data_IF_947655650838
#
_entry.id   IF_947655650838
#
_cell.length_a   1.000
_cell.length_b   1.000
_cell.length_c   1.000
_cell.angle_alpha   90.00
_cell.angle_beta   90.00
_cell.angle_gamma   90.00
#
_symmetry.space_group_name_H-M   'P 1'
#
loop_
_entity.id
_entity.type
_entity.pdbx_description
1 polymer ?
#
# COMPACT_ATOMS: atom_id res chain seq x y z
N UNK A 1 -27.85 -13.57 -1.06
CA UNK A 1 -26.73 -12.78 -0.79
C UNK A 1 -25.58 -13.08 -1.38
N UNK A 2 -24.91 -11.73 -1.90
CA UNK A 2 -23.09 -11.86 -2.54
C UNK A 2 -22.27 -12.12 -1.55
N UNK A 3 -21.28 -12.82 -1.58
CA UNK A 3 -20.15 -13.26 -0.56
C UNK A 3 -18.88 -12.80 -1.50
N UNK A 4 -18.08 -12.05 -0.76
CA UNK A 4 -16.79 -11.69 -0.91
C UNK A 4 -16.25 -12.98 0.14
N UNK A 5 -14.90 -13.39 -0.60
CA UNK A 5 -13.51 -14.08 0.22
C UNK A 5 -12.45 -13.60 -0.14
N UNK A 6 -11.95 -12.56 0.79
CA UNK A 6 -10.96 -11.87 1.08
C UNK A 6 -9.87 -12.98 1.15
N UNK A 7 -8.36 -12.88 0.47
CA UNK A 7 -7.61 -14.52 1.19
C UNK A 7 -6.12 -12.89 1.42
N UNK A 8 -5.93 -12.40 2.21
CA UNK A 8 -4.77 -11.89 3.52
C UNK A 8 -3.62 -12.52 3.18
N UNK A 9 -2.61 -11.53 2.75
CA UNK A 9 -0.94 -12.20 2.98
C UNK A 9 -0.93 -11.88 4.92
N UNK A 10 -1.77 -11.09 5.24
CA UNK A 10 -1.81 -11.12 6.89
C UNK A 10 -2.61 -10.52 7.64
N UNK A 11 -2.60 -10.45 8.74
CA UNK A 11 -4.09 -9.90 8.84
C UNK A 11 -4.27 -8.11 9.27
N UNK A 12 -5.17 -7.46 8.50
CA UNK A 12 -5.02 -5.85 8.42
C UNK A 12 -4.45 -5.52 9.60
N UNK A 13 -3.62 -4.56 9.78
CA UNK A 13 -3.08 -3.24 10.75
C UNK A 13 -3.12 -2.43 10.55
N UNK A 14 -4.53 -1.84 10.51
CA UNK A 14 -4.63 -0.15 10.27
C UNK A 14 -4.11 0.60 10.79
N UNK A 15 -3.44 0.62 12.08
CA UNK A 15 -2.51 1.88 13.08
C UNK A 15 -1.32 1.64 12.89
N UNK A 16 -0.82 0.16 12.18
CA UNK A 16 0.79 -0.07 11.85
C UNK A 16 1.30 0.20 10.22
N UNK A 17 0.02 -0.16 9.22
CA UNK A 17 0.52 -0.24 7.78
C UNK A 17 -0.83 0.31 7.16
N UNK A 18 -0.29 0.71 5.84
CA UNK A 18 -1.42 1.63 5.13
C UNK A 18 -1.95 0.80 4.55
N UNK A 19 -1.52 -0.38 4.43
CA UNK A 19 -2.42 -1.90 3.50
C UNK A 19 -3.38 -1.90 4.19
N UNK A 20 -3.14 -2.04 5.96
CA UNK A 20 -3.89 -2.80 6.43
C UNK A 20 -5.29 -1.71 6.44
N UNK A 21 -5.09 -0.02 6.35
CA UNK A 21 -5.85 0.83 6.79
C UNK A 21 -6.80 0.97 5.00
N UNK A 22 -6.01 0.49 3.83
CA UNK A 22 -6.68 0.06 2.76
C UNK A 22 -7.92 -0.85 2.63
N UNK A 23 -7.31 -2.29 3.35
CA UNK A 23 -8.42 -3.18 3.30
C UNK A 23 -9.09 -3.06 4.22
N UNK A 24 -9.47 -2.32 5.23
CA UNK A 24 -10.93 -1.54 5.32
C UNK A 24 -11.43 -1.04 4.41
N UNK A 25 -10.44 0.14 4.05
CA UNK A 25 -12.03 0.76 2.48
C UNK A 25 -12.38 -0.07 1.98
N UNK A 26 -11.10 -1.00 1.11
CA UNK A 26 -11.97 -1.95 0.48
C UNK A 26 -13.25 -2.93 0.84
N UNK A 27 -13.10 -3.20 1.96
CA UNK A 27 -13.77 -4.11 3.03
C UNK A 27 -15.60 -3.09 3.01
N UNK A 28 -14.77 -2.14 3.58
CA UNK A 28 -16.39 -0.79 3.61
C UNK A 28 -17.34 -0.48 2.18
N UNK A 29 -16.21 -0.71 0.87
CA UNK A 29 -17.02 -0.72 -0.18
C UNK A 29 -17.98 -1.77 -0.58
N UNK A 30 -17.58 -3.09 -0.32
CA UNK A 30 -18.37 -4.43 -0.35
C UNK A 30 -19.50 -4.65 0.09
N UNK A 31 -19.41 -4.41 1.80
CA UNK A 31 -20.36 -3.90 2.91
C UNK A 31 -21.28 -2.95 2.34
N UNK A 32 -21.02 -1.72 1.80
CA UNK A 32 -22.20 -1.27 1.27
C UNK A 32 -22.94 -1.42 0.57
N UNK A 33 -23.19 -2.53 -0.60
CA UNK A 33 -23.39 -2.84 -1.62
C UNK A 33 -23.88 -4.32 -1.09
N UNK A 34 -24.12 -4.50 0.05
CA UNK A 34 -24.85 -5.63 1.14
C UNK A 34 -23.69 -6.74 0.70
N UNK A 35 -22.41 -6.98 0.76
CA UNK A 35 -22.02 -8.32 0.53
C UNK A 35 -21.30 -9.16 1.61
N UNK A 36 -21.98 -10.34 2.23
CA UNK A 36 -20.90 -11.05 3.17
C UNK A 36 -19.20 -11.14 2.61
N UNK A 37 -19.00 -10.89 3.99
CA UNK A 37 -17.49 -11.05 3.77
C UNK A 37 -16.63 -11.59 4.67
N UNK A 38 -16.09 -12.57 4.39
CA UNK A 38 -15.18 -13.84 5.04
C UNK A 38 -13.69 -13.48 4.48
N UNK A 39 -12.72 -13.22 5.65
CA UNK A 39 -11.41 -13.19 5.19
C UNK A 39 -10.59 -14.15 5.55
N UNK A 40 -9.58 -15.06 4.69
CA UNK A 40 -8.81 -15.83 5.17
C UNK A 40 -7.35 -15.55 5.18
N UNK A 41 -6.80 -16.61 5.96
CA UNK A 41 -5.22 -15.65 6.48
C UNK A 41 -4.40 -16.90 7.04
N UNK A 42 -3.39 -16.83 6.86
CA UNK A 42 -2.37 -18.40 6.99
C UNK A 42 -1.50 -18.03 7.93
N UNK A 43 -1.21 -16.52 7.97
CA UNK A 43 -0.68 -15.71 9.03
C UNK A 43 -0.85 -15.70 10.18
N UNK A 44 0.20 -16.06 11.40
CA UNK A 44 -0.72 -15.77 12.73
C UNK A 44 -1.06 -14.49 12.93
N UNK A 45 -2.27 -13.87 13.77
CA UNK A 45 -2.33 -12.76 14.51
C UNK A 45 -1.17 -12.03 15.36
N UNK A 46 -0.80 -10.59 14.96
CA UNK A 46 -0.38 -10.39 15.64
C UNK A 46 -1.04 -9.26 16.76
N UNK A 47 -0.46 -8.52 18.08
CA UNK A 47 -1.21 -8.26 19.09
C UNK A 47 -1.69 -6.93 18.39
N UNK A 48 -1.52 -6.06 17.14
CA UNK A 48 -1.75 -4.84 16.34
C UNK A 48 -2.69 -5.47 14.65
N UNK A 49 -3.04 -7.07 14.92
CA UNK A 49 -4.56 -7.65 14.27
C UNK A 49 -5.73 -6.50 14.38
N UNK A 50 -6.13 -5.92 13.43
CA UNK A 50 -7.50 -5.36 13.55
C UNK A 50 -8.34 -6.79 13.75
N UNK A 51 -9.38 -6.95 14.77
CA UNK A 51 -10.65 -7.33 14.74
C UNK A 51 -12.01 -6.70 14.06
N UNK A 52 -11.45 -7.49 13.09
CA UNK A 52 -12.47 -7.65 11.73
C UNK A 52 -14.29 -8.15 12.01
N UNK A 53 -14.27 -9.02 13.10
CA UNK A 53 -15.67 -8.90 14.08
C UNK A 53 -16.61 -8.11 14.11
N UNK A 54 -15.75 -6.80 14.59
CA UNK A 54 -16.32 -5.59 15.18
C UNK A 54 -17.03 -4.94 13.77
N UNK A 55 -16.92 -5.57 12.87
CA UNK A 55 -17.32 -4.90 11.42
C UNK A 55 -18.10 -5.83 10.82
N UNK A 56 -18.55 -7.21 11.09
CA UNK A 56 -19.31 -8.34 10.82
C UNK A 56 -18.31 -8.61 10.19
N UNK A 57 -17.32 -8.78 9.93
CA UNK A 57 -16.50 -9.85 8.87
C UNK A 57 -16.62 -10.83 9.29
N UNK A 58 -16.28 -11.98 8.68
CA UNK A 58 -16.33 -13.32 8.97
C UNK A 58 -14.63 -13.76 9.08
N UNK A 59 -14.08 -14.24 10.30
CA UNK A 59 -12.72 -14.70 9.74
C UNK A 59 -12.26 -16.19 10.06
N UNK A 60 -11.28 -16.92 9.19
CA UNK A 60 -11.06 -17.75 9.41
C UNK A 60 -9.40 -17.86 8.99
N UNK A 61 -8.65 -19.19 9.87
CA UNK A 61 -7.16 -19.55 9.41
C UNK A 61 -7.14 -20.52 9.02
N UNK A 62 -6.76 -20.57 7.50
CA UNK A 62 -6.18 -21.29 6.19
C UNK A 62 -4.45 -21.84 6.67
N UNK A 63 -4.45 -22.77 6.16
CA UNK A 63 -3.26 -23.58 5.75
C UNK A 63 -2.69 -23.34 4.30
N UNK A 64 -1.16 -23.21 4.77
CA UNK A 64 -0.42 -23.22 3.05
C UNK A 64 -0.15 -24.32 3.17
N UNK A 65 -0.35 -24.67 1.53
CA UNK A 65 -0.28 -25.91 0.90
C UNK A 65 -1.15 -27.05 1.29
N UNK A 66 -2.50 -26.88 1.78
CA UNK A 66 -2.93 -27.61 2.21
C UNK A 66 -4.21 -27.94 1.77
N UNK A 67 -4.81 -29.12 1.35
CA UNK A 67 -6.40 -29.53 0.98
C UNK A 67 -7.28 -29.38 1.18
N UNK A 68 -7.25 -28.81 2.71
CA UNK A 68 -8.39 -27.90 4.07
C UNK A 68 -9.05 -26.69 3.07
N UNK A 69 -8.01 -26.28 2.29
CA UNK A 69 -8.76 -24.87 1.75
C UNK A 69 -9.06 -25.32 0.56
N UNK A 70 -9.32 -25.91 -0.12
CA UNK A 70 -10.15 -26.59 -0.97
C UNK A 70 -11.90 -26.74 -0.55
N UNK A 71 -11.87 -27.54 0.47
CA UNK A 71 -13.19 -27.52 1.35
C UNK A 71 -13.60 -26.82 1.72
N UNK A 72 -12.83 -25.34 2.13
CA UNK A 72 -13.30 -24.62 2.90
C UNK A 72 -13.59 -23.56 1.97
N UNK A 73 -13.00 -23.15 0.53
CA UNK A 73 -13.14 -22.36 -0.28
C UNK A 73 -14.64 -22.80 -1.09
N UNK A 74 -14.79 -23.98 -1.18
CA UNK A 74 -16.05 -24.60 -1.75
C UNK A 74 -16.97 -24.50 -1.03
N UNK A 75 -16.93 -25.08 0.68
CA UNK A 75 -18.24 -24.28 1.01
C UNK A 75 -18.48 -22.96 1.00
N UNK A 76 -17.49 -21.37 1.17
CA UNK A 76 -17.90 -20.44 1.41
C UNK A 76 -18.39 -19.81 -0.01
N UNK A 77 -18.40 -21.11 -1.23
CA UNK A 77 -19.14 -20.71 -2.61
C UNK A 77 -19.22 -19.17 -3.09
N UNK A 78 -17.76 -18.48 -2.66
CA UNK A 78 -17.87 -17.14 -3.34
C UNK A 78 -18.19 -16.29 -4.48
N UNK A 79 -18.62 -15.08 -4.98
CA UNK A 79 -19.47 -14.64 -5.76
C UNK A 79 -17.74 -13.69 -6.65
N UNK A 80 -17.15 -13.69 -5.27
CA UNK A 80 -16.18 -12.42 -5.40
C UNK A 80 -14.90 -13.25 -4.69
N UNK A 81 -13.43 -13.39 -5.33
CA UNK A 81 -12.36 -13.44 -4.47
C UNK A 81 -11.75 -12.57 -4.95
N UNK A 82 -10.39 -11.97 -3.11
CA UNK A 82 -10.20 -11.02 -3.71
C UNK A 82 -8.79 -11.61 -3.21
N UNK A 83 -7.32 -11.57 -3.47
CA UNK A 83 -6.26 -11.65 -3.40
C UNK A 83 -5.01 -10.89 -3.18
N UNK A 84 -4.95 -10.56 -1.32
CA UNK A 84 -3.86 -9.58 -1.46
C UNK A 84 -2.51 -9.51 -1.37
N UNK A 85 -2.09 -9.15 -2.63
CA UNK A 85 -0.96 -9.55 -3.60
C UNK A 85 -0.42 -10.40 -4.35
N UNK A 86 0.23 -10.46 -4.91
CA UNK A 86 0.22 -11.40 -5.93
C UNK A 86 0.84 -13.06 -5.34
N UNK A 87 1.51 -13.00 -4.36
CA UNK A 87 1.60 -14.06 -3.99
C UNK A 87 1.13 -14.58 -3.20
N UNK A 88 -0.05 -14.53 -2.72
CA UNK A 88 -1.39 -14.88 -2.37
C UNK A 88 -2.26 -15.57 -3.28
N UNK A 89 -1.95 -15.14 -4.69
CA UNK A 89 -2.63 -15.37 -5.52
C UNK A 89 -2.29 -16.81 -6.45
N UNK A 90 -0.65 -16.51 -6.39
CA UNK A 90 0.33 -17.33 -6.74
C UNK A 90 -0.23 -18.97 -5.83
N UNK A 91 -0.72 -18.82 -4.57
CA UNK A 91 -0.50 -19.58 -3.71
C UNK A 91 -1.82 -20.43 -4.11
N UNK A 92 -2.86 -19.50 -4.07
CA UNK A 92 -4.56 -19.53 -3.66
C UNK A 92 -4.94 -19.28 -5.01
N UNK A 93 -5.05 -18.94 -6.15
CA UNK A 93 -5.26 -18.84 -6.94
C UNK A 93 -6.10 -20.26 -8.13
N UNK A 94 -4.76 -20.74 -8.32
CA UNK A 94 -5.02 -22.09 -9.18
C UNK A 94 -6.31 -23.20 -8.01
N UNK A 95 -6.07 -22.98 -6.54
CA UNK A 95 -7.35 -23.96 -5.99
C UNK A 95 -8.75 -22.90 -6.58
N UNK A 96 -8.31 -21.82 -6.36
CA UNK A 96 -9.97 -20.65 -6.41
C UNK A 96 -10.70 -21.33 -7.71
N UNK A 97 -9.62 -21.27 -8.88
CA UNK A 97 -10.01 -21.18 -10.28
C UNK A 97 -10.60 -23.33 -10.35
N UNK A 98 -9.69 -23.47 -9.79
CA UNK A 98 -10.21 -25.35 -9.78
C UNK A 98 -12.09 -25.18 -9.23
N UNK A 99 -12.59 -24.64 -7.55
CA UNK A 99 -13.32 -25.23 -6.76
C UNK A 99 -14.65 -24.19 -6.85
N UNK A 100 -14.25 -22.69 -7.49
CA UNK A 100 -15.14 -21.69 -7.51
C UNK A 100 -14.92 -21.61 -9.01
N UNK A 101 -14.92 -22.03 -10.37
CA UNK A 101 -14.86 -21.11 -11.30
C UNK A 101 -15.64 -20.06 -11.94
N UNK A 102 -16.79 -20.10 -11.26
CA UNK A 102 -17.75 -19.00 -11.48
C UNK A 102 -17.23 -17.41 -10.52
N UNK A 103 -16.26 -17.89 -9.43
CA UNK A 103 -15.91 -16.21 -8.59
C UNK A 103 -15.47 -15.18 -9.93
N UNK A 104 -15.43 -13.97 -9.62
CA UNK A 104 -14.89 -13.25 -10.01
C UNK A 104 -13.34 -12.90 -9.03
N UNK A 105 -12.23 -13.36 -9.65
CA UNK A 105 -10.72 -12.93 -9.17
C UNK A 105 -10.24 -11.70 -9.07
N UNK A 106 -10.24 -10.98 -8.23
CA UNK A 106 -9.46 -9.70 -8.16
C UNK A 106 -8.42 -10.11 -7.10
N UNK A 107 -7.19 -9.26 -7.95
CA UNK A 107 -6.25 -9.15 -7.40
C UNK A 107 -6.00 -7.26 -6.76
N UNK A 108 -5.44 -7.36 -5.67
CA UNK A 108 -5.25 -6.01 -4.48
C UNK A 108 -4.33 -5.81 -5.30
N UNK A 109 -2.88 -5.55 -5.49
CA UNK A 109 -1.24 -5.02 -5.60
C UNK A 109 -1.08 -4.17 -4.33
N UNK A 110 -1.83 -3.85 -3.87
CA UNK A 110 -1.24 -2.57 -2.49
C UNK A 110 0.05 -1.47 -3.46
N UNK A 111 1.12 -2.11 -3.92
CA UNK A 111 1.99 -1.54 -4.59
C UNK A 111 2.66 -2.96 -5.90
N UNK A 112 3.44 -2.15 -6.77
CA UNK A 112 3.99 -3.07 -7.78
C UNK A 112 5.24 -3.06 -6.96
N UNK A 113 5.42 -4.56 -6.68
CA UNK A 113 6.31 -5.12 -6.07
C UNK A 113 7.73 -5.26 -6.92
N UNK A 114 7.78 -5.41 -8.10
CA UNK A 114 8.80 -5.38 -9.03
C UNK A 114 9.61 -4.19 -9.04
N UNK A 115 8.31 -2.82 -9.09
CA UNK A 115 8.72 -1.50 -9.13
C UNK A 115 9.78 -1.08 -8.00
N UNK A 116 8.82 -1.51 -6.52
CA UNK A 116 9.90 -1.38 -5.52
C UNK A 116 11.37 -2.21 -5.66
N UNK A 117 11.33 -3.15 -5.99
CA UNK A 117 12.20 -4.12 -5.98
C UNK A 117 13.65 -3.49 -6.98
N UNK A 118 12.97 -2.97 -8.10
CA UNK A 118 13.88 -2.34 -9.51
C UNK A 118 14.31 -0.87 -8.47
N UNK A 119 13.60 -0.47 -7.75
CA UNK A 119 13.76 1.61 -7.29
C UNK A 119 14.93 0.72 -6.24
N UNK A 120 14.60 -0.16 -5.17
CA UNK A 120 15.46 -0.20 -4.33
C UNK A 120 16.67 -1.23 -4.60
N UNK A 121 17.49 -1.96 -5.51
CA UNK A 121 18.33 -2.20 -6.09
C UNK A 121 18.71 -0.68 -6.86
N UNK A 122 18.17 -0.19 -7.88
CA UNK A 122 18.98 1.06 -8.34
C UNK A 122 19.76 2.43 -6.88
N UNK A 123 18.54 2.29 -5.86
CA UNK A 123 19.10 3.09 -4.98
C UNK A 123 20.50 2.29 -4.06
N UNK A 124 20.79 1.24 -3.78
CA UNK A 124 21.40 0.53 -3.39
C UNK A 124 22.94 0.94 -4.19
N UNK A 125 22.84 0.64 -5.40
CA UNK A 125 23.77 0.84 -6.63
C UNK A 125 24.16 2.46 -6.53
N UNK A 126 23.92 3.46 -6.10
CA UNK A 126 23.66 4.86 -6.24
C UNK A 126 23.27 5.03 -7.65
N UNK A 127 22.71 4.75 -8.66
CA UNK A 127 22.13 4.86 -10.19
C UNK A 127 21.16 4.98 -10.09
N UNK A 128 20.48 5.53 -11.33
CA UNK A 128 19.26 5.70 -11.93
C UNK A 128 19.12 4.50 -12.26
N UNK A 129 17.30 4.48 -12.05
CA UNK A 129 16.37 2.91 -12.69
C UNK A 129 16.85 3.41 -14.31
N UNK A 130 17.30 2.08 -14.83
CA UNK A 130 16.71 1.60 -15.80
C UNK A 130 16.07 0.45 -16.72
N UNK A 131 15.41 0.68 -17.52
CA UNK A 131 14.32 -0.84 -18.25
C UNK A 131 14.50 -2.06 -17.50
N UNK A 132 15.69 -2.48 -17.84
CA UNK A 132 15.97 -4.02 -17.07
C UNK A 132 16.24 -4.18 -16.10
N UNK A 133 16.14 -2.96 -15.22
CA UNK A 133 15.88 -3.39 -13.22
C UNK A 133 14.51 -3.85 -13.59
N UNK A 134 13.61 -3.89 -14.24
CA UNK A 134 12.29 -4.07 -14.10
C UNK A 134 12.10 -5.81 -14.45
N UNK A 135 12.87 -5.97 -14.81
CA UNK A 135 12.92 -7.70 -15.94
C UNK A 135 13.24 -8.72 -14.65
N UNK A 136 12.64 -8.96 -13.47
CA UNK A 136 13.32 -9.94 -12.51
C UNK A 136 11.99 -10.93 -12.46
N UNK A 137 12.60 -11.73 -11.80
CA UNK A 137 11.47 -13.29 -11.06
C UNK A 137 10.59 -12.52 -10.59
N UNK A 138 10.32 -11.34 -9.95
CA UNK A 138 9.53 -10.95 -9.38
C UNK A 138 8.75 -10.27 -10.65
N UNK A 139 8.81 -9.49 -11.28
CA UNK A 139 8.04 -9.18 -12.34
C UNK A 139 7.42 -9.85 -13.13
N UNK A 140 7.56 -11.26 -13.64
CA UNK A 140 7.03 -12.28 -13.94
C UNK A 140 6.54 -13.12 -13.30
N UNK A 141 6.30 -12.87 -12.04
CA UNK A 141 5.46 -13.66 -10.96
C UNK A 141 4.50 -12.23 -11.00
N UNK A 142 4.49 -11.58 -10.67
CA UNK A 142 3.66 -10.40 -10.52
C UNK A 142 2.81 -10.12 -11.73
N UNK A 143 3.40 -10.09 -12.99
CA UNK A 143 2.44 -10.09 -14.25
C UNK A 143 1.41 -11.16 -14.41
N UNK A 144 2.45 -12.31 -14.25
CA UNK A 144 1.83 -13.65 -13.89
C UNK A 144 0.19 -13.36 -13.48
N UNK A 145 0.35 -13.23 -12.11
CA UNK A 145 -0.72 -12.64 -11.17
C UNK A 145 -1.63 -11.57 -11.97
N UNK A 146 -1.20 -10.91 -12.33
CA UNK A 146 -2.30 -9.72 -13.56
C UNK A 146 -3.40 -10.21 -14.30
N UNK A 147 -2.81 -11.49 -14.87
CA UNK A 147 -3.01 -12.12 -16.08
C UNK A 147 -3.82 -12.77 -15.93
N UNK A 148 -4.03 -13.53 -14.67
CA UNK A 148 -4.82 -15.11 -14.01
C UNK A 148 -5.97 -14.07 -13.28
N UNK A 149 -5.75 -13.05 -12.71
CA UNK A 149 -6.67 -12.37 -12.54
C UNK A 149 -7.96 -11.89 -13.63
N UNK A 150 -9.35 -11.69 -12.97
CA UNK A 150 -10.07 -10.88 -13.95
C UNK A 150 -10.33 -9.53 -13.77
N UNK A 151 -9.81 -9.19 -12.91
CA UNK A 151 -9.62 -7.67 -12.51
C UNK A 151 -8.35 -7.64 -11.39
N UNK A 152 -7.60 -6.38 -11.91
CA UNK A 152 -6.24 -6.27 -10.68
C UNK A 152 -6.71 -4.46 -10.39
N UNK A 153 -6.25 -4.35 -8.97
CA UNK A 153 -6.62 -2.99 -8.30
C UNK A 153 -5.21 -2.34 -8.02
N UNK A 154 -5.06 -1.28 -9.18
CA UNK A 154 -3.55 -0.25 -8.40
C UNK A 154 -4.04 0.85 -7.78
N UNK A 155 -2.94 1.28 -6.66
CA UNK A 155 -3.34 1.83 -6.17
C UNK A 155 -2.68 3.56 -6.66
N UNK A 156 -2.09 3.57 -7.63
CA UNK A 156 -1.17 4.78 -7.96
C UNK A 156 -1.24 5.17 -9.29
N UNK A 157 -1.77 6.34 -9.96
CA UNK A 157 -1.47 6.66 -11.23
C UNK A 157 -0.24 6.34 -11.97
N UNK A 158 0.54 6.55 -11.78
CA UNK A 158 1.42 6.48 -11.90
C UNK A 158 2.40 4.59 -12.33
N UNK A 159 1.29 3.53 -11.89
CA UNK A 159 1.75 2.17 -11.76
C UNK A 159 0.57 2.20 -12.61
N UNK A 160 -0.86 2.51 -12.95
CA UNK A 160 -1.68 2.67 -14.13
C UNK A 160 -0.88 2.60 -15.08
N UNK A 161 -0.30 4.14 -15.45
CA UNK A 161 0.46 3.98 -16.38
C UNK A 161 1.74 3.53 -17.22
N UNK A 162 2.36 2.61 -16.07
CA UNK A 162 3.37 1.73 -16.45
C UNK A 162 2.99 0.16 -16.63
N UNK A 163 1.73 -0.13 -16.03
CA UNK A 163 1.03 -1.20 -16.66
C UNK A 163 0.17 -1.20 -18.22
N UNK A 164 0.04 -0.02 -18.44
CA UNK A 164 -0.72 0.10 -19.98
C UNK A 164 0.61 0.57 -20.97
N UNK A 165 1.20 1.42 -20.73
CA UNK A 165 2.22 2.01 -21.75
C UNK A 165 2.73 1.36 -21.70
N UNK A 166 3.92 1.07 -20.99
CA UNK A 166 5.40 0.26 -20.87
C UNK A 166 4.95 -1.23 -21.20
N UNK A 167 4.44 -1.83 -20.07
CA UNK A 167 4.21 -3.31 -20.15
C UNK A 167 2.97 -3.84 -21.05
N UNK A 168 2.25 -2.71 -21.69
CA UNK A 168 0.96 -3.39 -22.48
C UNK A 168 0.07 -3.97 -21.97
N UNK A 169 -0.31 -3.79 -20.40
CA UNK A 169 -1.51 -5.00 -19.56
C UNK A 169 -2.63 -3.91 -20.86
N UNK A 170 -3.64 -5.01 -21.15
CA UNK A 170 -4.81 -4.66 -21.09
C UNK A 170 -5.32 -3.62 -19.97
N UNK A 171 -6.14 -2.68 -20.57
CA UNK A 171 -6.67 -1.77 -19.50
C UNK A 171 -7.84 -2.52 -18.85
N UNK A 172 -8.76 -3.36 -19.49
CA UNK A 172 -9.36 -4.17 -19.17
C UNK A 172 -9.82 -4.98 -17.86
N UNK A 173 -8.25 -5.68 -17.77
CA UNK A 173 -8.00 -6.33 -16.56
C UNK A 173 -7.41 -5.10 -15.11
N UNK A 174 -7.62 -3.94 -15.54
CA UNK A 174 -6.76 -3.10 -14.51
C UNK A 174 -7.92 -1.85 -14.03
N UNK A 175 -7.79 -1.93 -12.70
CA UNK A 175 -8.72 -0.66 -12.12
C UNK A 175 -7.59 0.41 -11.25
N UNK A 176 -7.98 1.22 -11.57
CA UNK A 176 -7.47 2.30 -10.68
C UNK A 176 -8.21 2.64 -9.37
N UNK A 177 -8.00 2.09 -8.42
CA UNK A 177 -8.67 2.70 -6.73
C UNK A 177 -7.40 3.01 -6.14
N UNK A 178 -7.29 4.48 -5.42
CA UNK A 178 -6.24 4.73 -4.66
C UNK A 178 -6.98 4.69 -3.37
N UNK A 179 -6.34 5.46 -2.14
CA UNK A 179 -6.89 5.44 -1.00
C UNK A 179 -8.00 5.64 -0.67
N UNK A 180 -8.82 5.85 -0.24
CA UNK A 180 -10.34 6.20 -0.09
C UNK A 180 -10.81 7.44 1.23
N UNK A 181 -10.74 8.36 0.82
CA UNK A 181 -10.59 9.37 1.95
C UNK A 181 -12.26 9.87 2.35
N UNK A 182 -12.71 9.38 3.36
CA UNK A 182 -14.33 10.14 4.58
C UNK A 182 -14.18 11.20 4.37
N UNK A 183 -15.11 12.16 4.56
CA UNK A 183 -14.61 13.63 4.91
C UNK A 183 -13.70 14.26 6.14
N UNK A 184 -12.72 15.10 5.54
CA UNK A 184 -12.46 15.43 6.73
C UNK A 184 -13.03 16.75 7.46
N UNK A 185 -11.89 16.20 8.49
CA UNK A 185 -12.84 16.79 9.81
C UNK A 185 -12.07 18.63 9.40
N UNK A 186 -12.81 19.54 9.54
CA UNK A 186 -11.94 20.57 9.66
C UNK A 186 -11.76 21.56 10.90
N UNK A 187 -12.23 20.49 12.20
CA UNK A 187 -11.71 21.18 13.64
C UNK A 187 -10.57 20.40 13.96
N UNK A 188 -9.07 21.28 13.48
CA UNK A 188 -7.83 20.45 13.82
C UNK A 188 -7.17 21.54 14.50
N UNK A 189 -6.16 21.07 14.99
CA UNK A 189 -5.38 22.21 16.11
C UNK A 189 -4.67 23.12 14.71
N UNK A 190 -4.30 24.46 15.47
CA UNK A 190 -3.86 25.07 14.45
C UNK A 190 -2.34 25.35 14.60
N UNK A 191 -1.80 26.36 13.79
CA UNK A 191 -0.58 26.21 13.94
C UNK A 191 0.25 26.49 15.33
N UNK A 192 -0.43 27.53 16.29
CA UNK A 192 0.30 27.79 17.66
C UNK A 192 -0.06 26.35 18.37
N UNK A 193 -0.96 25.49 18.12
CA UNK A 193 -1.47 24.22 19.14
C UNK A 193 -0.43 23.12 18.40
N UNK A 194 0.46 23.27 17.62
CA UNK A 194 1.47 22.35 17.10
C UNK A 194 2.62 22.22 17.11
N UNK A 195 3.22 21.18 17.69
CA UNK A 195 4.75 21.29 18.32
C UNK A 195 5.75 20.45 17.43
N UNK A 196 6.53 20.36 17.25
CA UNK A 196 7.86 19.57 16.67
C UNK A 196 7.61 18.85 15.39
N UNK A 197 8.79 18.25 15.06
CA UNK A 197 8.81 17.35 13.83
C UNK A 197 8.14 16.08 14.07
N UNK A 198 7.00 15.09 12.99
CA UNK A 198 7.05 13.90 12.95
C UNK A 198 7.62 13.45 12.15
N UNK A 199 7.70 11.86 12.22
CA UNK A 199 8.09 10.87 11.10
C UNK A 199 7.49 9.66 11.33
N UNK A 200 6.40 8.72 10.57
CA UNK A 200 6.08 7.23 10.65
C UNK A 200 6.08 6.85 9.94
N UNK A 201 6.23 5.72 10.27
CA UNK A 201 6.62 4.46 9.19
C UNK A 201 6.92 2.74 10.13
N UNK A 202 6.32 1.82 9.27
CA UNK A 202 6.78 0.29 10.03
C UNK A 202 8.04 0.21 10.12
N UNK A 203 8.78 -0.04 10.46
CA UNK A 203 10.23 -0.80 10.92
C UNK A 203 11.11 -1.65 9.58
N UNK A 204 9.43 -2.65 9.64
CA UNK A 204 10.32 -3.41 9.32
C UNK A 204 10.13 -3.48 7.43
N UNK A 205 9.62 -2.35 6.96
CA UNK A 205 9.68 -2.13 5.78
C UNK A 205 11.03 -1.20 5.26
N UNK A 206 11.78 -1.20 4.27
CA UNK A 206 13.02 -1.41 3.94
C UNK A 206 12.89 0.26 3.65
N UNK A 207 12.11 0.57 2.99
CA UNK A 207 12.16 2.59 2.38
C UNK A 207 11.83 3.19 3.68
N UNK A 208 11.19 2.84 4.43
CA UNK A 208 10.95 3.49 5.75
C UNK A 208 12.23 3.61 6.48
N UNK A 209 12.50 2.24 6.70
CA UNK A 209 14.20 2.61 7.21
C UNK A 209 15.14 3.37 6.84
N UNK A 210 15.11 3.03 5.70
CA UNK A 210 16.12 4.16 4.90
C UNK A 210 15.73 5.77 5.17
N UNK A 211 14.55 5.99 5.28
CA UNK A 211 13.89 7.37 5.69
C UNK A 211 14.38 7.79 7.23
N UNK A 212 14.33 6.83 8.00
CA UNK A 212 14.76 7.10 9.42
C UNK A 212 16.22 7.79 9.30
N UNK A 213 17.04 6.49 8.69
CA UNK A 213 18.71 6.77 8.35
C UNK A 213 19.04 8.60 7.39
N UNK A 214 18.05 8.67 6.78
CA UNK A 214 18.20 10.00 5.76
C UNK A 214 18.04 10.93 6.92
N UNK A 215 16.58 10.65 7.83
CA UNK A 215 16.55 12.05 9.05
C UNK A 215 17.24 11.85 10.23
N UNK A 216 18.20 10.89 10.16
CA UNK A 216 19.30 11.28 10.98
C UNK A 216 20.67 12.26 10.83
N UNK A 217 20.71 12.39 9.32
CA UNK A 217 21.49 12.60 8.63
C UNK A 217 21.17 14.44 8.69
N UNK A 218 20.01 14.60 8.30
CA UNK A 218 19.32 16.03 8.21
C UNK A 218 19.29 16.51 9.40
N UNK A 219 18.76 15.66 10.47
CA UNK A 219 18.32 16.34 11.48
C UNK A 219 19.29 17.45 12.28
N UNK A 220 20.57 17.00 12.61
CA UNK A 220 21.81 17.43 13.11
C UNK A 220 21.89 19.14 12.65
N UNK A 221 21.62 19.30 10.94
CA UNK A 221 21.56 20.54 10.64
C UNK A 221 20.12 21.77 11.04
N UNK A 222 18.84 20.63 10.73
CA UNK A 222 17.47 21.54 11.23
C UNK A 222 17.66 21.81 12.33
N UNK A 223 18.00 21.16 13.77
CA UNK A 223 18.14 21.29 15.43
C UNK A 223 19.44 22.41 15.63
N UNK A 224 20.14 22.33 14.97
CA UNK A 224 21.12 23.55 15.09
C UNK A 224 20.06 24.90 14.86
N UNK A 225 19.21 25.03 13.55
CA UNK A 225 18.77 26.37 13.61
C UNK A 225 17.60 26.31 14.51
N UNK A 226 17.14 25.30 15.08
CA UNK A 226 15.61 25.32 16.22
C UNK A 226 16.45 24.58 17.25
N UNK A 227 16.89 24.91 18.01
CA UNK A 227 17.50 24.50 19.19
C UNK A 227 16.20 24.01 19.66
N UNK A 228 14.86 24.34 20.13
CA UNK A 228 13.79 23.66 21.15
C UNK A 228 12.70 22.87 20.40
N UNK A 229 13.12 22.47 19.00
CA UNK A 229 12.51 21.51 18.28
C UNK A 229 13.02 19.94 18.48
N UNK A 230 11.79 19.44 18.18
CA UNK A 230 12.27 17.80 18.78
C UNK A 230 11.79 16.77 17.50
N UNK A 231 12.24 15.98 16.79
CA UNK A 231 11.74 14.87 15.67
C UNK A 231 11.15 14.18 16.64
N UNK A 232 10.08 13.71 16.44
CA UNK A 232 9.58 12.19 16.65
C UNK A 232 9.43 11.29 15.89
N UNK A 233 10.01 10.07 16.19
CA UNK A 233 9.91 8.89 14.89
C UNK A 233 9.48 7.93 15.16
N UNK A 234 7.63 7.85 15.03
CA UNK A 234 6.87 6.75 15.39
C UNK A 234 6.80 5.57 14.13
N UNK A 235 6.69 4.37 14.62
CA UNK A 235 6.45 3.17 14.19
C UNK A 235 6.24 1.69 14.72
N UNK A 236 5.72 0.99 14.06
CA UNK A 236 5.62 -0.37 14.78
C UNK A 236 6.83 -1.06 14.48
N UNK A 237 6.91 -2.26 15.34
CA UNK A 237 8.24 -3.05 15.14
C UNK A 237 9.47 -2.72 15.02
N UNK A 238 9.66 -1.72 16.20
CA UNK A 238 11.35 -1.15 16.46
C UNK A 238 12.27 -2.11 16.25
N UNK A 239 13.23 -2.40 15.57
CA UNK A 239 14.70 -3.14 15.88
C UNK A 239 15.44 -2.10 16.83
N UNK A 240 16.34 -3.25 17.18
CA UNK A 240 17.30 -2.67 18.29
C UNK A 240 18.49 -1.59 17.49
N UNK A 241 18.48 -1.43 16.31
CA UNK A 241 19.58 -0.57 15.29
C UNK A 241 18.60 0.53 15.46
N UNK A 242 17.28 0.45 15.61
CA UNK A 242 16.56 1.95 15.37
C UNK A 242 16.60 2.35 17.12
N UNK A 243 16.42 1.87 17.88
CA UNK A 243 16.69 2.46 19.23
C UNK A 243 18.21 3.02 19.70
N UNK A 244 18.97 2.30 19.01
CA UNK A 244 19.90 2.92 18.77
C UNK A 244 20.24 4.42 18.71
N UNK A 245 19.34 4.71 17.74
CA UNK A 245 19.76 6.12 17.02
C UNK A 245 19.02 7.18 18.00
N UNK A 246 18.10 6.85 19.19
CA UNK A 246 17.46 7.71 19.99
C UNK A 246 18.32 8.56 20.67
N UNK A 247 17.80 9.78 20.79
CA UNK A 247 19.17 10.57 21.33
C UNK A 247 18.48 12.14 21.54
N UNK A 248 18.06 11.58 23.72
CA UNK A 248 17.17 12.89 23.85
C UNK A 248 17.93 14.69 23.77
N UNK A 249 19.63 14.40 23.52
CA UNK A 249 19.81 15.99 24.05
C UNK A 249 19.65 16.56 22.31
N UNK A 250 20.05 15.54 21.53
CA UNK A 250 20.27 15.78 19.90
C UNK A 250 18.07 16.22 19.80
N UNK A 251 17.47 15.20 20.41
CA UNK A 251 15.75 15.40 20.73
C UNK A 251 15.57 15.19 19.15
N UNK A 252 16.33 13.72 19.07
CA UNK A 252 15.70 13.02 17.68
C UNK A 252 14.98 11.44 18.61
N UNK A 253 13.97 11.39 18.35
CA UNK A 253 13.06 10.54 19.79
C UNK A 253 12.67 9.47 19.09
N UNK A 254 12.68 8.27 19.09
CA UNK A 254 12.44 7.16 18.56
C UNK A 254 11.10 6.84 19.99
N UNK A 255 9.63 6.87 18.91
CA UNK A 255 8.82 6.60 20.14
C UNK A 255 7.99 5.63 20.07
N UNK A 256 8.93 4.45 19.08
CA UNK A 256 7.75 3.31 19.30
C UNK A 256 6.38 3.62 18.47
N UNK A 257 5.78 2.31 18.46
CA UNK A 257 4.45 2.20 17.61
C UNK A 257 3.14 3.46 18.41
N UNK A 258 2.30 4.42 17.56
CA UNK A 258 1.74 5.31 17.79
C UNK A 258 0.59 4.25 17.97
N UNK A 259 -0.15 4.47 19.33
CA UNK A 259 -1.86 3.75 19.35
C UNK A 259 -2.59 4.86 18.55
N UNK A 260 -2.66 5.68 18.54
CA UNK A 260 -3.36 7.14 17.50
C UNK A 260 -2.77 7.78 16.64
N UNK A 261 -2.96 7.40 15.47
CA UNK A 261 -1.78 8.14 14.33
C UNK A 261 -2.41 9.60 14.45
N UNK A 262 -3.55 9.89 14.51
CA UNK A 262 -4.34 11.24 14.58
C UNK A 262 -4.02 12.07 15.39
N UNK A 263 -3.88 11.68 16.81
CA UNK A 263 -3.40 12.46 17.98
C UNK A 263 -1.61 12.62 17.41
N UNK A 264 -1.05 11.68 17.07
CA UNK A 264 0.52 11.99 16.93
C UNK A 264 0.66 13.26 15.87
N UNK A 265 -0.34 13.35 14.73
CA UNK A 265 -0.17 13.92 13.76
C UNK A 265 -1.20 15.34 13.78
N UNK A 266 -1.90 15.29 14.94
CA UNK A 266 -2.53 16.46 15.26
C UNK A 266 -1.86 17.95 16.42
N UNK A 267 -0.77 16.92 17.04
CA UNK A 267 0.41 17.45 18.21
C UNK A 267 1.28 17.61 16.87
N UNK A 268 1.60 17.06 15.83
CA UNK A 268 2.88 17.40 15.57
C UNK A 268 2.21 18.74 14.29
N UNK A 269 3.90 19.54 14.27
CA UNK A 269 3.61 21.05 13.57
C UNK A 269 3.83 20.35 11.90
N UNK A 270 5.15 19.45 11.52
CA UNK A 270 5.24 19.15 10.45
C UNK A 270 5.60 17.41 10.28
N UNK A 271 5.40 16.91 9.11
CA UNK A 271 5.81 15.76 8.93
C UNK A 271 6.88 15.80 7.87
N UNK A 272 7.59 15.13 8.23
CA UNK A 272 9.30 14.86 7.75
C UNK A 272 9.72 12.94 6.75
N UNK A 273 9.33 13.50 5.80
CA UNK A 273 9.24 12.09 5.10
C UNK A 273 9.94 12.22 3.63
N UNK A 274 11.61 12.15 4.01
CA UNK A 274 12.55 11.79 2.83
C UNK A 274 12.72 10.44 2.46
N UNK A 275 11.90 10.24 1.49
CA UNK A 275 11.38 8.46 0.98
C UNK A 275 12.54 8.63 -0.31
N UNK A 276 13.72 7.56 -0.55
CA UNK A 276 14.59 7.44 -1.02
C UNK A 276 13.75 6.93 -2.34
N UNK A 277 13.28 5.53 -1.96
CA UNK A 277 12.61 5.17 -3.11
C UNK A 277 11.59 4.30 -2.56
N UNK A 278 10.52 3.91 -3.25
CA UNK A 278 9.24 3.08 -3.17
C UNK A 278 8.32 2.96 -4.31
N UNK A 279 6.99 2.06 -4.12
CA UNK A 279 6.58 2.42 -5.24
C UNK A 279 5.07 2.45 -4.36
N UNK A 280 3.84 2.39 -5.38
CA UNK A 280 2.68 2.68 -4.74
C UNK A 280 2.03 4.52 -4.57
N UNK A 281 1.02 4.62 -3.67
CA UNK A 281 0.88 5.81 -2.68
C UNK A 281 1.61 5.95 -1.76
N UNK A 282 2.25 6.77 -0.77
CA UNK A 282 2.61 7.01 0.56
C UNK A 282 1.61 7.29 1.41
N UNK A 283 1.05 6.37 2.21
CA UNK A 283 -0.03 6.27 3.60
C UNK A 283 -0.01 7.54 4.18
N UNK A 284 1.14 7.62 4.99
CA UNK A 284 1.87 8.58 5.69
C UNK A 284 1.60 10.01 5.20
N UNK A 285 1.70 10.12 3.76
CA UNK A 285 1.43 11.83 3.29
C UNK A 285 0.21 11.48 2.86
N UNK A 286 -0.67 10.59 2.52
CA UNK A 286 -2.18 10.93 2.57
C UNK A 286 -3.08 10.94 4.34
N UNK A 287 -2.35 10.80 4.43
CA UNK A 287 -2.82 10.26 6.52
C UNK A 287 -2.55 11.79 7.17
N UNK A 288 -1.46 12.66 6.64
CA UNK A 288 -0.95 13.90 6.59
C UNK A 288 -1.93 14.98 6.21
N UNK A 289 -2.04 14.39 5.10
CA UNK A 289 -2.39 15.59 4.34
C UNK A 289 -4.44 15.75 4.81
N UNK A 290 -5.29 14.07 5.08
CA UNK A 290 -6.76 14.35 5.86
C UNK A 290 -6.31 15.19 7.28
N UNK A 291 -5.36 15.04 8.11
CA UNK A 291 -5.43 15.52 8.97
C UNK A 291 -4.99 16.76 9.67
N UNK A 292 -4.65 17.41 8.40
CA UNK A 292 -4.50 18.87 7.87
C UNK A 292 -3.10 19.17 8.27
N UNK A 293 -1.78 18.07 8.13
CA UNK A 293 -0.18 18.27 8.78
C UNK A 293 0.35 18.59 7.81
N UNK A 294 0.94 19.36 7.53
CA UNK A 294 1.81 20.10 6.30
C UNK A 294 3.40 18.90 6.29
N UNK A 295 4.07 18.77 4.71
CA UNK A 295 5.02 17.63 5.02
C UNK A 295 5.96 18.20 4.19
N UNK A 296 7.15 17.94 4.57
CA UNK A 296 7.87 17.59 3.56
C UNK A 296 8.47 16.27 2.94
N UNK A 297 8.48 15.85 1.46
CA UNK A 297 9.19 14.42 1.37
C UNK A 297 10.05 15.20 -0.25
N UNK A 298 10.47 13.84 -0.73
CA UNK A 298 10.62 13.80 -1.89
C UNK A 298 9.93 13.65 -3.42
N UNK A 299 10.24 13.28 -4.41
CA UNK A 299 9.64 13.55 -5.80
C UNK A 299 8.95 12.00 -5.73
N UNK A 300 9.65 11.40 -4.70
CA UNK A 300 9.34 9.99 -5.15
C UNK A 300 8.49 9.83 -3.85
N UNK A 301 8.40 10.68 -2.71
CA UNK A 301 7.36 10.83 -1.93
C UNK A 301 5.71 11.33 -2.24
N UNK A 302 6.23 12.27 -3.49
CA UNK A 302 5.71 12.81 -3.72
C UNK A 302 4.48 11.96 -4.93
N UNK A 303 5.31 10.85 -5.82
CA UNK A 303 4.52 10.42 -6.53
C UNK A 303 3.37 10.31 -6.67
N UNK A 304 2.55 10.53 -7.66
CA UNK A 304 1.12 9.96 -8.17
C UNK A 304 0.05 11.02 -6.98
N UNK A 305 0.36 11.67 -5.55
CA UNK A 305 -0.22 12.09 -5.09
C UNK A 305 -1.09 13.30 -5.18
N UNK A 306 -0.22 14.21 -5.52
CA UNK A 306 -0.98 15.56 -5.86
C UNK A 306 -1.25 16.04 -7.40
N UNK A 307 -1.04 15.11 -8.67
CA UNK A 307 -1.49 15.46 -9.88
C UNK A 307 -0.82 16.52 -10.23
N UNK A 308 -1.85 17.83 -10.70
CA UNK A 308 -1.61 19.30 -11.19
C UNK A 308 -1.12 20.03 -9.78
N UNK A 309 -2.15 19.76 -8.73
CA UNK A 309 -2.35 20.59 -7.40
C UNK A 309 -1.16 20.36 -6.73
N UNK A 310 -0.64 22.48 -6.37
CA UNK A 310 -0.06 22.16 -5.22
C UNK A 310 0.46 21.35 -4.03
N UNK A 311 1.40 21.09 -3.46
CA UNK A 311 1.68 19.84 -2.24
C UNK A 311 1.63 20.80 -1.05
N UNK A 312 0.81 20.09 -0.06
CA UNK A 312 0.87 20.36 1.39
C UNK A 312 2.25 20.44 2.27
N UNK A 313 2.86 21.54 1.49
CA UNK A 313 4.35 21.95 2.13
C UNK A 313 5.21 22.10 1.06
N UNK A 314 6.10 21.15 1.20
CA UNK A 314 7.69 20.80 -0.62
C UNK A 314 7.82 19.66 -0.53
N UNK A 315 8.34 19.99 -2.23
CA UNK A 315 8.45 18.46 -2.62
C UNK A 315 10.23 19.06 -2.94
N UNK A 316 11.12 18.33 -2.20
CA UNK A 316 12.69 18.41 -2.21
C UNK A 316 13.22 18.14 -3.34
N UNK A 317 14.69 18.45 -3.98
CA UNK A 317 15.33 17.82 -4.46
C UNK A 317 16.51 17.00 -4.24
N UNK A 318 17.13 17.38 -3.12
CA UNK A 318 18.00 17.29 -2.21
C UNK A 318 18.46 17.95 -0.68
N UNK A 319 19.60 17.57 0.26
CA UNK A 319 19.59 17.64 1.18
C UNK A 319 19.55 18.98 2.20
N UNK A 320 20.17 19.93 1.10
CA UNK A 320 20.01 21.08 1.65
C UNK A 320 18.54 21.58 1.32
N UNK A 321 17.99 21.57 0.57
CA UNK A 321 16.84 21.98 -0.08
C UNK A 321 15.41 21.55 1.28
N UNK A 322 15.82 20.44 1.50
CA UNK A 322 15.57 19.77 2.44
C UNK A 322 15.02 20.22 3.73
N UNK A 323 16.24 20.62 4.46
CA UNK A 323 16.58 20.85 6.10
C UNK A 323 15.91 22.39 5.68
N UNK A 324 16.18 23.16 4.62
CA UNK A 324 16.17 24.81 4.65
C UNK A 324 14.37 25.30 4.54
N UNK A 325 13.90 24.08 3.66
CA UNK A 325 12.34 24.03 3.83
C UNK A 325 11.53 23.74 5.06
N UNK A 326 12.03 22.65 5.63
CA UNK A 326 11.78 21.93 7.04
C UNK A 326 11.46 23.00 7.99
N UNK A 327 12.78 23.97 7.90
CA UNK A 327 13.07 25.36 8.71
C UNK A 327 11.58 26.42 8.25
N UNK A 328 11.78 26.52 7.47
CA UNK A 328 10.83 27.28 6.82
C UNK A 328 9.43 27.28 6.97
N UNK A 329 9.01 25.22 6.90
CA UNK A 329 7.69 25.57 6.76
C UNK A 329 7.17 25.28 8.61
N UNK A 330 8.40 24.85 9.22
CA UNK A 330 8.33 24.66 11.00
C UNK A 330 7.83 26.21 11.18
N UNK A 331 8.46 27.30 11.11
CA UNK A 331 8.67 28.69 11.23
C UNK A 331 8.02 29.81 10.72
N UNK A 332 7.30 29.99 9.50
CA UNK A 332 6.35 30.72 8.83
C UNK A 332 5.04 30.18 9.03
N UNK A 333 4.49 30.59 9.86
CA UNK A 333 2.61 30.02 9.80
C UNK A 333 1.67 30.53 8.69
N UNK A 334 1.85 31.53 8.28
CA UNK A 334 1.41 32.11 6.88
C UNK A 334 1.87 30.73 5.87
N UNK A 335 2.78 30.89 5.58
CA UNK A 335 2.80 29.03 4.86
C UNK A 335 2.29 28.13 5.02
N UNK A 336 2.76 27.53 6.58
CA UNK A 336 2.11 26.09 6.82
C UNK A 336 0.25 26.40 6.67
N UNK A 337 -0.31 27.69 7.29
CA UNK A 337 -1.72 27.17 6.48
C UNK A 337 -2.22 27.19 5.14
N UNK A 338 -1.28 27.73 4.48
CA UNK A 338 -1.32 27.59 2.85
C UNK A 338 -1.24 25.99 2.27
N UNK A 339 0.21 25.58 2.99
CA UNK A 339 0.37 23.81 3.28
C UNK A 339 -0.82 23.01 3.15
N UNK A 340 -1.48 23.55 4.58
CA UNK A 340 -2.65 22.62 5.25
C UNK A 340 -3.43 22.98 3.76
N UNK A 341 -4.28 24.20 3.90
CA UNK A 341 -5.03 24.02 2.68
C UNK A 341 -5.01 23.36 1.29
N UNK A 342 -3.81 23.43 0.91
CA UNK A 342 -3.34 22.22 -0.93
C UNK A 342 -3.60 21.04 0.08
N UNK A 343 -3.34 20.59 1.09
CA UNK A 343 -3.67 19.14 1.89
C UNK A 343 -5.24 18.82 1.54
N UNK A 344 -6.16 19.76 2.26
CA UNK A 344 -6.81 19.54 2.16
C UNK A 344 -7.68 19.46 0.41
N UNK A 345 -7.34 20.04 -0.63
CA UNK A 345 -7.53 20.46 -1.85
C UNK A 345 -7.05 19.07 -2.72
N UNK A 346 -6.03 18.65 -2.07
CA UNK A 346 -5.43 17.10 -2.53
C UNK A 346 -5.91 15.83 -2.41
N UNK A 347 -6.82 16.09 -0.87
CA UNK A 347 -7.77 14.74 -0.34
C UNK A 347 -8.85 14.83 -1.26
N UNK A 348 -9.68 15.96 -1.27
CA UNK A 348 -10.89 16.36 -1.65
C UNK A 348 -11.20 16.25 -3.25
N UNK A 349 -9.58 16.18 -4.16
CA UNK A 349 -10.02 16.03 -5.60
C UNK A 349 -9.82 15.23 -6.33
N UNK A 350 -8.86 14.23 -5.18
CA UNK A 350 -8.22 12.87 -5.79
C UNK A 350 -8.20 11.80 -5.10
N UNK A 351 -8.87 11.84 -3.75
CA UNK A 351 -8.59 10.78 -2.84
C UNK A 351 -10.02 10.48 -2.22
N UNK A 352 -11.32 11.64 -2.18
CA UNK A 352 -12.47 11.79 -2.02
C UNK A 352 -13.02 10.28 -1.93
N UNK A 353 -13.87 9.38 -1.29
CA UNK A 353 -14.49 8.13 -1.73
C UNK A 353 -15.59 8.19 -2.39
N UNK A 354 -16.39 9.08 -2.55
CA UNK A 354 -17.23 9.21 -3.59
C UNK A 354 -16.78 9.18 -5.40
N UNK A 355 -15.48 9.57 -5.14
CA UNK A 355 -14.96 10.00 -6.82
C UNK A 355 -14.59 8.47 -7.18
N UNK A 356 -15.10 7.36 -6.71
CA UNK A 356 -14.49 5.94 -6.78
C UNK A 356 -15.15 4.93 -6.53
N UNK A 357 -15.95 5.31 -5.36
CA UNK A 357 -16.60 4.29 -4.98
C UNK A 357 -17.88 3.19 -5.69
N UNK A 358 -18.73 3.90 -6.71
CA UNK A 358 -19.79 3.98 -7.22
C UNK A 358 -19.12 3.37 -8.47
N UNK A 359 -18.20 3.75 -9.17
CA UNK A 359 -17.81 3.64 -10.34
C UNK A 359 -16.58 1.88 -10.17
N UNK A 360 -16.34 1.56 -9.15
CA UNK A 360 -15.35 -0.06 -8.63
C UNK A 360 -16.76 -0.61 -8.16
N UNK A 361 -17.28 -0.20 -7.94
CA UNK A 361 -18.52 -1.46 -7.18
C UNK A 361 -19.39 -1.82 -8.80
N UNK A 362 -19.67 -0.72 -9.80
CA UNK A 362 -20.34 -0.99 -10.85
C UNK A 362 -19.22 -1.40 -11.49
N UNK A 363 -17.98 -1.21 -11.83
CA UNK A 363 -17.32 -1.88 -12.44
C UNK A 363 -17.33 -3.87 -12.16
N UNK A 364 -17.59 -4.03 -11.01
CA UNK A 364 -16.95 -4.93 -10.29
C UNK A 364 -18.77 -5.76 -11.11
N UNK A 365 -19.13 -5.40 -10.31
CA UNK A 365 -20.83 -5.99 -10.81
C UNK A 365 -21.22 -6.15 -12.81
N UNK A 366 -20.09 -5.39 -13.37
CA UNK A 366 -20.75 -5.35 -14.85
C UNK A 366 -19.81 -6.53 -15.30
N UNK A 367 -18.17 -7.09 -14.55
CA UNK A 367 -17.72 -7.80 -15.12
C UNK A 367 -18.16 -9.62 -14.17
N UNK A 368 -18.88 -9.25 -12.97
CA UNK A 368 -19.68 -10.74 -12.78
C UNK A 368 -20.55 -11.08 -14.24
N UNK A 369 -21.24 -10.07 -14.64
CA UNK A 369 -22.14 -10.37 -15.79
C UNK A 369 -21.68 -10.79 -16.92
N UNK A 370 -20.67 -10.13 -16.96
CA UNK A 370 -19.76 -10.88 -18.62
C UNK A 370 -18.88 -11.33 -18.35
N UNK A 371 -18.45 -12.19 -16.91
CA UNK A 371 -17.48 -12.54 -16.95
C UNK A 371 -16.75 -14.02 -18.01
N UNK A 372 -17.79 -14.60 -18.10
CA UNK A 372 -17.08 -15.58 -19.60
C UNK A 372 -16.78 -14.82 -20.74
N UNK A 373 -17.49 -13.66 -21.03
CA UNK A 373 -16.82 -13.38 -22.13
C UNK A 373 -15.47 -12.35 -21.87
N UNK A 374 -15.23 -11.58 -20.77
CA UNK A 374 -13.88 -10.74 -20.52
C UNK A 374 -12.85 -12.08 -20.16
N UNK A 375 -12.98 -13.06 -19.48
CA UNK A 375 -11.84 -14.36 -19.43
C UNK A 375 -11.51 -14.72 -20.89
N UNK A 376 -12.67 -14.79 -21.84
CA UNK A 376 -12.10 -15.35 -22.93
C UNK A 376 -11.55 -14.39 -24.05
N UNK A 377 -11.49 -13.03 -23.42
CA UNK A 377 -10.50 -12.25 -24.17
C UNK A 377 -8.92 -12.08 -23.81
N UNK A 378 -9.10 -12.57 -23.31
CA UNK A 378 -7.77 -12.79 -22.04
C UNK A 378 -7.32 -13.88 -22.34
N UNK A 379 -6.41 -13.94 -23.51
CA UNK A 379 -6.04 -14.94 -24.08
C UNK A 379 -4.71 -15.09 -22.70
N UNK A 380 -3.56 -14.41 -22.91
CA UNK A 380 -2.90 -14.63 -21.83
C UNK A 380 -3.19 -15.39 -20.22
N UNK A 381 -4.08 -14.52 -19.97
CA UNK A 381 -4.30 -15.10 -18.59
C UNK A 381 -4.64 -16.60 -19.15
N UNK A 382 -5.52 -17.59 -20.02
CA UNK A 382 -5.79 -18.85 -20.41
C UNK A 382 -4.86 -19.35 -20.40
N UNK A 383 -3.50 -19.12 -21.21
CA UNK A 383 -2.55 -19.73 -21.72
C UNK A 383 -1.51 -19.96 -20.60
N UNK A 384 -1.65 -18.52 -19.16
CA UNK A 384 -0.63 -18.56 -17.86
C UNK A 384 -1.71 -19.85 -16.86
N UNK A 385 -2.88 -20.31 -16.99
CA UNK A 385 -3.73 -21.00 -16.42
C UNK A 385 -3.36 -22.14 -16.45
N UNK A 386 -3.35 -22.39 -17.97
CA UNK A 386 -2.94 -24.15 -18.60
C UNK A 386 -1.77 -24.21 -18.69
N UNK A 387 -0.70 -23.70 -17.56
CA UNK A 387 0.73 -23.84 -18.18
C UNK A 387 1.28 -25.51 -17.28
N UNK A 388 1.51 -26.15 -18.84
CA UNK A 388 1.68 -27.50 -18.81
C UNK A 388 3.33 -27.89 -18.83
N UNK A 389 4.58 -26.79 -19.23
CA UNK A 389 5.85 -26.86 -19.41
C UNK A 389 5.96 -27.54 -17.25
N UNK A 390 6.23 -26.76 -16.54
CA UNK A 390 6.82 -26.52 -15.02
C UNK A 390 5.87 -28.38 -15.03
N UNK A 391 4.66 -28.60 -14.95
CA UNK A 391 4.15 -29.85 -14.72
C UNK A 391 4.85 -30.89 -14.94
N UNK A 392 5.33 -30.86 -16.59
CA UNK A 392 5.74 -31.86 -17.69
C UNK A 392 6.96 -31.97 -16.59
N UNK A 393 7.80 -30.86 -16.46
CA UNK A 393 9.37 -30.95 -16.17
C UNK A 393 9.87 -31.53 -14.81
N UNK A 394 8.57 -31.19 -13.77
CA UNK A 394 8.59 -31.50 -12.48
C UNK A 394 8.22 -33.63 -12.18
N UNK A 395 7.14 -33.83 -13.67
CA UNK A 395 6.55 -35.37 -13.70
C UNK A 395 7.72 -35.68 -14.12
N UNK A 396 8.63 -35.46 -15.01
CA UNK A 396 10.07 -35.57 -15.47
C UNK A 396 11.10 -36.64 -14.57
N UNK A 397 11.58 -35.34 -13.69
CA UNK A 397 12.24 -35.14 -12.52
C UNK A 397 11.93 -36.54 -11.79
N UNK A 398 10.34 -36.70 -11.56
CA UNK A 398 9.59 -37.20 -10.25
C UNK A 398 10.10 -38.50 -11.04
N UNK A 399 9.59 -39.07 -12.30
CA UNK A 399 10.31 -40.55 -12.74
C UNK A 399 11.35 -40.91 -12.52
N UNK A 400 12.37 -39.82 -13.03
CA UNK A 400 13.87 -39.86 -13.02
C UNK A 400 14.15 -40.75 -11.74
N UNK A 401 13.33 -39.84 -10.57
CA UNK A 401 14.10 -40.08 -9.22
C UNK A 401 13.00 -41.23 -8.75
N UNK A 402 12.09 -41.73 -8.71
CA UNK A 402 11.22 -42.83 -8.97
C UNK A 402 12.15 -44.19 -9.56
N UNK A 403 12.83 -44.10 -10.88
CA UNK A 403 13.64 -45.09 -11.24
C UNK A 403 15.05 -45.25 -11.26
N UNK A 404 15.55 -44.24 -10.48
CA UNK A 404 16.99 -43.88 -9.48
C UNK A 404 17.01 -44.77 -8.40
#
# INVERSE_FOLDING_TARGET
MKHLVIIGTVWPEPNSTAAGSRMLQIISLFQKQGYEITFLCSASKSDFSFDLSTISVQTKDIQLNDSSFDTEIKSLNPDVVMFDRFMIEEQYGWRVMENCPNALRILDTEDLHFLRKAREVAFKQNRELVFEDYISDVFKREMASIYRCDLTLLISEYEMQLATETFKIDASLLFYLPFLSEEINPNVPKFEERNHFVSIGNFLHEPNWQTVLQLKQHWKFIKKQLPDAELHIYGAYVSEKAKQLHNDKEGFLIKGRAESVKEVYSKSRVLLAPIPYGAGLKGKLFEAMQLGLPSITTKMGAEAMNGNLNWNGFITSDENDFVEKAIELYTNKSFWETAQKNGYEIIENRFKKELFASDFMNHVAHLQENLKTHRNQNFFGQILQHQSLQSTKYMSKWIEAKNS
#
